data_IF_589157049180
#
_entry.id   IF_589157049180
#
_cell.length_a   1.000
_cell.length_b   1.000
_cell.length_c   1.000
_cell.angle_alpha   90.00
_cell.angle_beta   90.00
_cell.angle_gamma   90.00
#
_symmetry.space_group_name_H-M   'P 1'
#
loop_
_entity.id
_entity.type
_entity.pdbx_description
1 polymer ?
#
# COMPACT_ATOMS: atom_id res chain seq x y z
N UNK A 1 19.06 1.69 1.26
CA UNK A 1 17.98 1.37 2.25
C UNK A 1 17.21 3.21 2.62
N UNK A 2 15.79 2.87 2.65
CA UNK A 2 14.82 3.94 3.21
C UNK A 2 14.83 4.06 4.67
N UNK A 3 14.60 5.36 4.95
CA UNK A 3 14.31 5.56 6.50
C UNK A 3 13.03 4.53 6.65
N UNK A 4 12.39 3.94 8.33
CA UNK A 4 11.44 3.11 8.80
C UNK A 4 10.94 4.84 8.48
N UNK A 5 11.24 5.97 8.86
CA UNK A 5 10.23 7.22 8.87
C UNK A 5 9.68 6.81 10.42
N UNK A 6 8.82 8.19 10.74
CA UNK A 6 8.80 8.71 12.53
C UNK A 6 7.44 7.69 12.65
N UNK A 7 6.69 6.97 12.31
CA UNK A 7 5.15 6.82 12.56
C UNK A 7 5.24 5.08 12.02
N UNK A 8 6.38 4.19 12.20
CA UNK A 8 6.44 2.93 12.83
C UNK A 8 5.46 2.36 13.85
N UNK A 9 4.69 1.31 13.68
CA UNK A 9 3.37 0.83 14.31
C UNK A 9 4.24 0.61 15.84
N UNK A 10 4.02 1.13 17.37
CA UNK A 10 5.03 0.36 18.60
C UNK A 10 4.13 -0.46 19.11
N UNK A 11 2.06 -0.47 19.26
CA UNK A 11 1.59 -0.81 20.06
C UNK A 11 0.31 -1.41 19.06
N UNK A 12 -0.26 -1.12 18.01
CA UNK A 12 -1.00 -1.45 17.03
C UNK A 12 -0.41 -3.27 16.40
N UNK A 13 -1.85 -3.91 16.94
CA UNK A 13 -1.04 -5.39 15.72
C UNK A 13 -1.50 -5.01 14.94
N UNK A 14 -0.53 -5.75 13.12
CA UNK A 14 -0.89 -5.68 12.07
C UNK A 14 -2.00 -6.17 11.78
N UNK A 15 -2.75 -5.84 10.38
CA UNK A 15 -4.27 -6.94 10.40
C UNK A 15 -3.59 -7.91 9.09
N UNK A 16 -4.05 -9.29 9.14
CA UNK A 16 -3.50 -9.96 9.17
C UNK A 16 -4.36 -10.54 7.69
N UNK A 17 -5.16 -10.11 7.67
CA UNK A 17 -6.06 -10.31 6.41
C UNK A 17 -5.52 -9.83 4.88
N UNK A 18 -4.87 -9.07 4.61
CA UNK A 18 -3.94 -7.83 3.84
C UNK A 18 -5.25 -6.85 3.19
N UNK A 19 -6.39 -6.65 4.28
CA UNK A 19 -7.58 -5.77 3.78
C UNK A 19 -7.30 -4.77 4.68
N UNK A 20 -6.56 -3.20 4.36
CA UNK A 20 -6.25 -2.26 5.64
C UNK A 20 -7.36 -1.54 5.10
N UNK A 21 -8.22 -1.87 3.80
CA UNK A 21 -9.52 -0.49 3.37
C UNK A 21 -10.44 -1.31 4.46
N UNK A 22 -10.37 -2.22 4.90
CA UNK A 22 -11.35 -2.61 5.45
C UNK A 22 -11.35 -3.85 6.50
N UNK A 23 -9.96 -3.67 7.85
CA UNK A 23 -9.44 -4.55 8.36
C UNK A 23 -10.75 -5.09 9.24
N UNK A 24 -10.25 -6.18 9.62
CA UNK A 24 -11.14 -7.13 10.79
C UNK A 24 -11.51 -6.03 11.87
N UNK A 25 -12.77 -6.10 11.96
CA UNK A 25 -14.01 -5.43 13.13
C UNK A 25 -13.90 -4.19 12.68
N UNK A 26 -13.58 -3.77 11.13
CA UNK A 26 -13.98 -2.17 11.29
C UNK A 26 -15.71 -2.34 10.34
N UNK A 27 -16.53 -1.22 10.67
CA UNK A 27 -18.36 -1.22 10.60
C UNK A 27 -18.21 -1.17 8.89
N UNK A 28 -17.30 0.07 8.65
CA UNK A 28 -17.82 0.24 7.45
C UNK A 28 -15.97 0.53 6.39
N UNK A 29 -16.20 0.55 5.12
CA UNK A 29 -14.98 0.84 4.39
C UNK A 29 -14.47 1.91 4.67
N UNK A 30 -12.85 1.87 4.77
CA UNK A 30 -11.91 3.61 4.73
C UNK A 30 -12.67 4.44 4.03
N UNK A 31 -12.44 5.65 4.22
CA UNK A 31 -12.53 7.22 2.97
C UNK A 31 -10.96 6.81 2.21
N UNK A 32 -11.50 6.86 0.81
CA UNK A 32 -9.98 6.86 0.18
C UNK A 32 -10.41 6.54 -1.24
N UNK A 33 -9.29 6.63 -1.85
CA UNK A 33 -9.63 6.13 -3.62
C UNK A 33 -8.56 4.36 -3.29
N UNK A 34 -9.40 3.53 -3.30
CA UNK A 34 -9.06 2.13 -2.69
C UNK A 34 -7.84 1.50 -3.86
N UNK A 35 -7.27 1.24 -3.96
CA UNK A 35 -5.76 0.78 -4.36
C UNK A 35 -5.58 -1.12 -4.17
N UNK A 36 -5.37 -1.89 -4.99
CA UNK A 36 -4.66 -3.22 -4.57
C UNK A 36 -3.67 -3.19 -5.12
N UNK A 37 -2.65 -3.13 -4.22
CA UNK A 37 -1.21 -3.48 -4.57
C UNK A 37 -1.17 -4.78 -4.80
N UNK A 38 -0.13 -5.38 -5.53
CA UNK A 38 0.68 -6.47 -6.01
C UNK A 38 1.96 -6.72 -6.37
N UNK A 39 2.79 -7.47 -5.88
CA UNK A 39 4.19 -7.66 -6.17
C UNK A 39 5.03 -9.11 -6.09
N UNK A 40 6.17 -8.95 -6.26
CA UNK A 40 6.82 -10.39 -5.73
C UNK A 40 8.29 -9.46 -4.69
N UNK A 41 8.71 -10.51 -3.68
CA UNK A 41 9.86 -10.62 -3.41
C UNK A 41 10.79 -11.50 -3.98
N UNK A 42 11.77 -10.86 -4.55
CA UNK A 42 12.88 -11.46 -5.15
C UNK A 42 14.23 -11.00 -5.08
N UNK A 43 15.38 -12.37 -4.86
CA UNK A 43 17.04 -12.37 -4.78
C UNK A 43 17.45 -11.11 -5.65
N UNK A 44 18.67 -10.88 -5.61
CA UNK A 44 19.19 -9.89 -6.39
C UNK A 44 19.54 -10.92 -8.24
N UNK A 45 19.62 -12.10 -7.72
CA UNK A 45 19.15 -13.52 -9.01
C UNK A 45 18.02 -13.06 -9.55
N UNK A 46 16.61 -12.68 -8.80
CA UNK A 46 15.82 -13.00 -9.80
C UNK A 46 15.01 -13.95 -9.33
N UNK A 47 15.33 -14.77 -8.56
CA UNK A 47 14.97 -16.25 -7.48
C UNK A 47 13.68 -15.81 -6.23
N UNK A 48 12.38 -16.14 -6.75
CA UNK A 48 11.71 -16.01 -5.80
C UNK A 48 11.85 -16.30 -4.30
N UNK A 49 11.32 -15.34 -3.24
CA UNK A 49 11.77 -15.50 -1.69
C UNK A 49 10.34 -15.93 -1.11
N UNK A 50 10.07 -17.52 -1.15
CA UNK A 50 8.66 -17.75 -0.38
C UNK A 50 8.58 -17.88 1.21
N UNK A 51 7.81 -17.07 1.33
CA UNK A 51 7.49 -17.08 2.69
C UNK A 51 8.12 -15.93 3.68
N UNK A 52 8.04 -14.92 3.40
CA UNK A 52 9.20 -13.34 3.85
C UNK A 52 8.23 -12.90 4.08
N UNK A 53 8.13 -12.24 5.42
CA UNK A 53 7.29 -11.48 5.82
C UNK A 53 7.66 -10.45 5.50
N UNK A 54 6.43 -9.75 4.85
CA UNK A 54 6.19 -8.55 5.06
C UNK A 54 5.43 -7.41 5.63
N UNK A 55 5.75 -6.12 6.29
CA UNK A 55 5.07 -4.99 6.74
C UNK A 55 5.27 -4.00 6.65
N UNK A 56 3.97 -3.35 6.47
CA UNK A 56 3.45 -1.95 5.57
C UNK A 56 2.73 -1.59 6.38
N UNK A 57 3.02 -0.40 6.58
CA UNK A 57 2.46 1.46 7.14
C UNK A 57 2.32 2.10 6.45
N UNK A 58 1.30 2.85 6.58
CA UNK A 58 1.20 4.07 6.00
C UNK A 58 0.20 5.10 6.30
N UNK A 59 0.19 6.43 6.23
CA UNK A 59 -0.67 7.36 6.54
C UNK A 59 -2.78 6.85 5.83
N UNK A 60 -3.40 7.94 6.20
CA UNK A 60 -4.82 7.57 5.63
C UNK A 60 -5.10 8.47 4.28
N UNK A 61 -6.15 8.13 3.50
CA UNK A 61 -6.13 9.19 2.39
C UNK A 61 -5.82 10.84 3.15
N UNK A 62 -5.96 11.27 4.12
CA UNK A 62 -6.07 12.72 4.34
C UNK A 62 -4.25 12.76 5.04
N UNK A 63 -3.28 12.23 5.13
CA UNK A 63 -2.19 11.96 5.31
C UNK A 63 -2.36 11.69 6.52
N UNK A 64 -2.81 10.94 7.82
CA UNK A 64 -2.79 11.14 9.10
C UNK A 64 -2.46 9.58 9.79
N UNK A 65 -1.49 9.70 10.09
CA UNK A 65 -0.90 7.85 10.71
C UNK A 65 -1.51 8.05 12.12
N UNK A 66 -2.04 6.80 11.84
CA UNK A 66 -2.71 6.41 13.63
C UNK A 66 -1.02 6.06 14.20
N UNK A 67 -0.87 7.26 15.03
CA UNK A 67 0.67 6.86 15.50
C UNK A 67 0.40 8.40 17.07
N UNK A 68 0.79 8.15 18.18
CA UNK A 68 0.57 9.61 18.74
C UNK A 68 1.47 10.47 18.96
N UNK A 69 2.53 10.62 18.74
CA UNK A 69 3.31 11.62 17.62
C UNK A 69 2.80 12.33 16.67
N UNK A 70 1.92 11.49 15.70
CA UNK A 70 1.47 12.46 14.76
C UNK A 70 0.62 13.84 14.78
N UNK A 71 1.42 15.00 14.67
CA UNK A 71 0.80 16.08 15.32
C UNK A 71 0.05 16.56 13.80
N UNK A 72 -0.31 16.26 12.79
CA UNK A 72 -1.06 16.81 11.39
C UNK A 72 -2.40 16.37 11.89
N UNK A 73 -3.12 17.87 11.61
CA UNK A 73 -4.40 18.19 12.24
C UNK A 73 -5.53 18.05 11.43
N UNK A 74 -4.99 16.67 10.26
CA UNK A 74 -5.66 15.86 9.30
C UNK A 74 -6.64 15.06 10.00
N UNK A 75 -7.77 14.61 9.50
CA UNK A 75 -8.77 14.03 10.88
C UNK A 75 -8.32 12.06 10.67
N UNK A 76 -8.30 11.41 11.80
CA UNK A 76 -8.11 10.45 11.80
C UNK A 76 -9.30 9.61 11.09
N UNK A 77 -9.40 8.15 10.64
CA UNK A 77 -10.34 7.34 9.86
C UNK A 77 -10.59 6.34 11.05
N UNK A 78 -12.00 6.53 11.18
CA UNK A 78 -12.06 5.19 12.46
C UNK A 78 -11.80 3.85 11.96
N UNK A 79 -12.12 3.39 10.34
CA UNK A 79 -12.52 2.13 10.05
C UNK A 79 -10.96 2.05 9.38
N UNK A 80 -9.91 3.04 9.32
CA UNK A 80 -8.39 2.88 9.02
C UNK A 80 -7.42 2.48 10.09
N UNK A 81 -6.68 1.44 9.88
CA UNK A 81 -5.60 1.34 10.86
C UNK A 81 -4.03 1.30 10.10
N UNK A 82 -3.92 1.58 8.88
CA UNK A 82 -2.81 1.72 8.31
C UNK A 82 -1.68 0.89 8.82
N UNK A 83 -1.87 -0.29 9.02
CA UNK A 83 -0.53 -1.42 9.64
C UNK A 83 -1.33 -2.89 9.16
N UNK A 84 -0.58 -3.58 8.12
CA UNK A 84 -0.49 -4.79 7.78
C UNK A 84 0.67 -5.60 7.99
N UNK A 85 0.83 -6.76 8.28
CA UNK A 85 1.61 -7.99 7.78
C UNK A 85 0.87 -9.19 6.91
N UNK A 86 1.54 -9.33 6.04
CA UNK A 86 1.98 -9.99 4.98
C UNK A 86 2.93 -11.39 4.79
N UNK A 87 2.66 -12.62 4.22
CA UNK A 87 3.34 -13.04 4.10
C UNK A 87 3.40 -13.42 2.23
N UNK A 88 4.52 -13.66 2.18
CA UNK A 88 4.80 -14.12 0.80
C UNK A 88 4.33 -15.99 0.61
N UNK A 89 3.81 -15.94 -1.03
CA UNK A 89 3.75 -17.54 -1.65
C UNK A 89 4.73 -17.91 -1.96
N UNK A 90 4.80 -19.63 -2.28
CA UNK A 90 5.54 -20.14 -2.97
C UNK A 90 6.54 -19.17 -4.18
N UNK A 91 6.16 -18.44 -4.91
CA UNK A 91 6.08 -17.91 -6.14
C UNK A 91 7.13 -16.32 -5.74
N UNK A 92 7.10 -15.75 -4.27
CA UNK A 92 7.41 -14.69 -3.69
C UNK A 92 6.29 -13.90 -4.06
N UNK A 93 5.30 -14.25 -4.61
CA UNK A 93 3.93 -12.92 -4.78
C UNK A 93 3.40 -12.55 -3.35
N UNK A 94 3.12 -11.24 -3.61
CA UNK A 94 2.19 -10.71 -2.53
C UNK A 94 0.76 -9.72 -2.92
N UNK A 95 -0.11 -8.96 -2.39
CA UNK A 95 -0.99 -9.05 -2.33
C UNK A 95 -1.55 -8.18 -0.92
N UNK A 96 -1.97 -6.81 -1.72
CA UNK A 96 -2.83 -6.40 -0.71
C UNK A 96 -3.87 -5.15 -0.93
N UNK A 97 -5.06 -4.70 -0.44
CA UNK A 97 -5.88 -3.87 -0.33
C UNK A 97 -5.93 -2.81 0.40
N UNK A 98 -5.64 -1.43 0.34
CA UNK A 98 -5.29 -0.29 1.32
C UNK A 98 -6.01 0.77 0.48
N UNK A 99 -6.21 1.80 1.03
CA UNK A 99 -6.39 3.47 0.35
C UNK A 99 -5.35 3.98 0.24
N UNK A 100 -5.35 4.60 -1.19
CA UNK A 100 -3.97 5.75 -1.61
C UNK A 100 -4.12 6.77 -0.20
N UNK A 101 -2.43 6.80 0.01
CA UNK A 101 -2.42 7.50 1.62
C UNK A 101 -2.10 8.77 0.86
N UNK A 102 -3.04 9.84 1.56
CA UNK A 102 -2.87 11.04 1.29
C UNK A 102 -1.20 11.64 1.50
N UNK A 103 -0.51 12.75 0.97
CA UNK A 103 0.84 13.32 1.28
C UNK A 103 0.68 14.27 2.55
N UNK A 104 1.72 14.15 3.12
CA UNK A 104 1.45 15.03 5.01
C UNK A 104 2.76 15.65 5.03
N UNK A 105 3.11 16.66 5.96
CA UNK A 105 3.38 17.58 6.53
C UNK A 105 4.90 16.92 7.25
N UNK A 106 6.12 17.33 7.04
CA UNK A 106 7.19 17.19 7.94
C UNK A 106 7.18 18.26 8.83
N UNK A 107 7.90 17.87 9.86
CA UNK A 107 8.35 19.52 11.03
C UNK A 107 9.03 20.79 10.48
N UNK A 108 9.79 20.43 9.26
CA UNK A 108 10.78 20.88 8.51
C UNK A 108 10.08 22.04 7.39
N UNK A 109 8.79 21.32 7.26
CA UNK A 109 7.98 22.02 6.09
C UNK A 109 7.58 21.47 4.62
N UNK A 110 8.62 20.48 4.67
CA UNK A 110 8.49 19.28 3.39
C UNK A 110 6.89 18.72 3.45
N UNK A 111 6.84 18.45 2.09
CA UNK A 111 5.23 17.66 2.31
C UNK A 111 6.30 16.09 1.59
N UNK A 112 6.00 15.46 2.26
CA UNK A 112 5.96 13.80 2.37
C UNK A 112 4.87 13.29 0.38
N UNK A 113 5.33 12.95 -0.14
CA UNK A 113 4.61 12.17 -1.33
C UNK A 113 3.92 11.35 -0.85
N UNK A 114 2.83 10.81 -1.34
CA UNK A 114 1.84 9.97 -1.47
C UNK A 114 2.51 8.48 -1.38
N UNK A 115 2.95 8.05 -0.13
CA UNK A 115 4.00 6.65 0.23
C UNK A 115 3.06 5.52 0.97
N UNK A 116 3.65 4.40 0.80
CA UNK A 116 3.44 2.92 1.68
C UNK A 116 5.04 2.60 2.60
N UNK A 117 5.19 3.01 3.49
CA UNK A 117 6.39 2.15 4.03
C UNK A 117 5.97 0.31 4.23
N UNK A 118 6.88 -0.12 4.07
CA UNK A 118 7.62 -1.12 3.62
C UNK A 118 8.77 -2.23 4.45
N UNK A 119 8.62 -2.70 5.03
CA UNK A 119 9.71 -3.78 5.92
C UNK A 119 9.36 -5.56 5.13
N UNK A 120 10.33 -5.76 4.64
CA UNK A 120 10.51 -7.05 4.10
C UNK A 120 11.48 -7.78 4.70
N UNK A 121 11.10 -9.14 5.22
CA UNK A 121 12.06 -9.90 5.78
C UNK A 121 12.36 -11.33 5.09
N UNK A 122 13.12 -11.47 4.77
CA UNK A 122 13.47 -12.80 4.46
C UNK A 122 14.24 -13.55 5.36
N UNK A 123 14.78 -14.68 5.32
CA UNK A 123 15.26 -15.86 5.73
C UNK A 123 16.48 -15.25 6.81
N UNK A 124 17.44 -14.10 6.07
CA UNK A 124 19.17 -13.81 7.18
C UNK A 124 18.98 -12.47 6.57
N UNK A 125 17.93 -11.57 5.88
CA UNK A 125 18.36 -10.26 5.41
C UNK A 125 17.10 -9.49 5.90
N UNK A 126 16.94 -7.90 5.98
CA UNK A 126 15.79 -7.19 5.93
C UNK A 126 16.27 -6.37 5.37
N UNK A 127 14.73 -5.64 4.59
CA UNK A 127 14.85 -4.34 3.74
C UNK A 127 13.97 -3.50 4.12
N UNK A 128 13.96 -1.99 4.61
CA UNK A 128 13.26 -1.21 4.67
C UNK A 128 13.25 -0.34 3.55
N UNK A 129 12.20 -0.39 2.72
CA UNK A 129 11.55 0.38 1.99
C UNK A 129 10.64 1.29 1.93
N UNK A 130 10.30 2.35 0.54
CA UNK A 130 8.61 3.01 0.91
C UNK A 130 8.25 2.44 -0.81
N UNK A 131 7.18 2.10 -1.42
CA UNK A 131 6.69 2.43 -2.56
C UNK A 131 6.02 3.98 -2.44
N UNK A 132 6.10 4.48 -3.80
CA UNK A 132 5.80 5.64 -4.05
C UNK A 132 5.09 5.54 -5.38
N UNK A 133 3.27 6.52 -5.57
CA UNK A 133 3.28 6.54 -6.37
C UNK A 133 3.47 7.12 -7.64
N UNK A 134 3.57 6.91 -9.01
CA UNK A 134 3.95 7.53 -10.20
C UNK A 134 2.94 8.90 -10.60
N UNK A 135 4.24 9.71 -10.89
CA UNK A 135 3.16 10.45 -11.47
C UNK A 135 3.14 11.94 -10.12
N UNK A 136 3.17 11.82 -9.10
CA UNK A 136 3.20 12.69 -8.19
C UNK A 136 3.88 13.56 -7.88
N UNK A 137 3.80 14.66 -8.19
CA UNK A 137 4.69 16.35 -8.29
C UNK A 137 5.65 15.85 -7.41
N UNK A 138 5.49 15.97 -5.74
CA UNK A 138 6.28 15.65 -4.67
C UNK A 138 7.33 14.89 -5.18
N UNK A 139 7.24 13.53 -5.39
CA UNK A 139 8.32 12.34 -5.94
C UNK A 139 9.40 13.47 -6.52
N UNK A 140 9.33 14.63 -7.66
CA UNK A 140 10.40 15.14 -7.60
C UNK A 140 11.29 15.80 -7.00
N UNK A 141 10.65 16.18 -5.75
CA UNK A 141 11.51 16.99 -4.55
C UNK A 141 11.75 15.87 -3.36
N UNK A 142 11.14 15.31 -3.29
CA UNK A 142 11.24 13.88 -2.16
C UNK A 142 12.81 13.90 -1.67
N UNK A 143 13.68 13.97 -0.87
CA UNK A 143 15.01 14.10 -0.60
C UNK A 143 15.66 12.02 -0.48
N UNK A 144 14.08 11.49 0.17
CA UNK A 144 14.84 10.01 0.30
C UNK A 144 14.30 8.81 -0.70
N UNK A 145 13.67 9.82 -1.71
CA UNK A 145 13.16 8.67 -2.91
C UNK A 145 14.68 9.56 -3.68
N UNK A 146 15.18 10.57 -4.09
CA UNK A 146 16.18 10.59 -5.20
C UNK A 146 17.61 10.66 -4.17
N UNK A 147 17.54 10.22 -3.30
CA UNK A 147 19.03 9.88 -2.96
C UNK A 147 19.06 8.39 -2.87
N UNK A 148 18.57 7.68 -4.06
CA UNK A 148 18.73 6.51 -4.32
C UNK A 148 19.24 6.09 -5.59
N UNK A 149 20.40 5.21 -6.13
CA UNK A 149 20.80 5.27 -7.63
C UNK A 149 19.52 5.05 -8.52
N UNK A 150 18.36 4.42 -8.26
CA UNK A 150 17.82 3.76 -8.94
C UNK A 150 16.11 3.95 -8.35
N UNK A 151 15.25 5.18 -8.01
CA UNK A 151 14.77 5.84 -7.31
C UNK A 151 13.22 4.89 -8.39
N UNK A 152 13.05 4.91 -9.92
CA UNK A 152 11.96 4.52 -10.06
C UNK A 152 11.69 3.05 -9.91
N UNK A 153 12.34 2.44 -9.47
CA UNK A 153 11.83 1.09 -8.78
C UNK A 153 10.74 0.80 -7.04
N UNK A 154 10.98 2.13 -6.86
CA UNK A 154 10.13 2.05 -6.14
C UNK A 154 8.81 2.70 -6.19
N UNK A 155 8.52 2.98 -7.73
CA UNK A 155 7.54 3.59 -8.30
C UNK A 155 6.36 2.79 -8.64
N UNK A 156 5.28 2.83 -7.90
CA UNK A 156 3.76 1.80 -8.25
C UNK A 156 2.93 2.54 -9.07
N UNK A 157 2.77 1.76 -10.17
CA UNK A 157 2.09 2.73 -11.29
C UNK A 157 0.31 1.89 -10.97
N UNK A 158 -0.54 2.84 -10.69
CA UNK A 158 -1.75 2.42 -11.01
C UNK A 158 -2.70 2.30 -12.10
N UNK A 159 -2.95 0.45 -12.36
CA UNK A 159 -3.75 -0.18 -12.72
C UNK A 159 -5.18 0.41 -13.22
N UNK A 160 -5.73 0.72 -14.28
CA UNK A 160 -7.06 0.72 -14.65
C UNK A 160 -7.56 -0.60 -13.90
N UNK A 161 -8.84 -0.83 -13.39
CA UNK A 161 -9.32 -2.02 -13.11
C UNK A 161 -9.70 -2.94 -14.49
N UNK A 162 -9.69 -4.33 -14.96
CA UNK A 162 -10.20 -4.69 -15.75
C UNK A 162 -11.72 -4.51 -16.02
N UNK A 163 -11.90 -3.83 -17.53
CA UNK A 163 -13.25 -3.63 -18.08
C UNK A 163 -13.66 -5.19 -18.04
N UNK A 164 -15.23 -5.43 -17.45
CA UNK A 164 -15.47 -6.80 -17.36
C UNK A 164 -17.05 -6.44 -17.94
N UNK A 165 -17.64 -7.03 -18.85
CA UNK A 165 -19.08 -6.86 -18.93
C UNK A 165 -19.58 -8.65 -19.69
N UNK A 166 -21.05 -8.66 -19.47
CA UNK A 166 -21.55 -9.69 -19.27
C UNK A 166 -22.86 -9.34 -20.02
N UNK A 167 -23.35 -10.30 -21.67
CA UNK A 167 -24.23 -10.18 -22.52
C UNK A 167 -24.73 -11.73 -22.07
N UNK A 168 -26.49 -10.85 -21.88
CA UNK A 168 -26.71 -12.25 -22.13
C UNK A 168 -28.37 -11.82 -22.42
N UNK A 169 -28.09 -12.76 -23.56
CA UNK A 169 -29.37 -13.19 -24.87
C UNK A 169 -30.55 -13.62 -24.45
N UNK A 170 -31.61 -13.20 -24.49
CA UNK A 170 -32.76 -13.90 -24.12
C UNK A 170 -33.51 -14.67 -25.42
N UNK A 171 -33.69 -15.62 -25.26
CA UNK A 171 -34.23 -16.41 -26.51
C UNK A 171 -35.97 -15.93 -26.61
N UNK A 172 -36.26 -15.54 -27.44
CA UNK A 172 -37.65 -15.35 -27.79
C UNK A 172 -37.79 -16.38 -28.67
N UNK A 173 -39.08 -17.10 -27.44
CA UNK A 173 -39.86 -17.85 -28.19
C UNK A 173 -40.43 -17.45 -29.21
N UNK A 174 -40.12 -18.47 -30.33
CA UNK A 174 -40.98 -18.39 -31.82
C UNK A 174 -42.19 -18.98 -31.52
N UNK A 175 -43.72 -18.40 -31.36
CA UNK A 175 -44.51 -18.99 -31.33
C UNK A 175 -44.82 -19.42 -32.44
N UNK A 176 -45.21 -20.79 -33.24
CA UNK A 176 -45.87 -21.05 -34.73
C UNK A 176 -46.82 -20.88 -34.33
N UNK A 177 -47.50 -20.15 -35.43
CA UNK A 177 -49.27 -20.54 -35.48
C UNK A 177 -49.14 -21.20 -37.13
#
# INVERSE_FOLDING_TARGET
PQIVGPFYPLTERPDLGADLARPSGSAAEAHGELVYVTGRVVTCSGDPVAHARIEIWQANAAGKYRHPSDTNPAPLDPNFRGFAQLTTDAAGRYAFRTVKPGRYPMPDGEMRPQHIHCLVEGRIDRLVTQLYFAGEPENATDRWLNSLPQPERLLVTLQAPPLIFSIQKSESQVQHT
#
